data_IF_313205928216
#
_entry.id   IF_313205928216
#
_cell.length_a   1.000
_cell.length_b   1.000
_cell.length_c   1.000
_cell.angle_alpha   90.00
_cell.angle_beta   90.00
_cell.angle_gamma   90.00
#
_symmetry.space_group_name_H-M   'P 1'
#
loop_
_entity.id
_entity.type
_entity.pdbx_description
1 polymer ?
#
# COMPACT_ATOMS: atom_id res chain seq x y z
N UNK A 1 -49.79 77.85 -3.69
CA UNK A 1 -48.35 76.94 -3.30
C UNK A 1 -48.47 76.11 -4.35
N UNK A 2 -47.51 76.07 -5.35
CA UNK A 2 -48.38 75.18 -6.98
C UNK A 2 -47.63 74.05 -6.69
N UNK A 3 -48.44 72.95 -7.20
CA UNK A 3 -48.00 72.00 -7.30
C UNK A 3 -47.00 71.02 -8.16
N UNK A 4 -46.20 71.84 -8.89
CA UNK A 4 -45.18 72.62 -9.96
C UNK A 4 -43.97 72.28 -9.29
N UNK A 5 -43.94 72.81 -8.06
CA UNK A 5 -42.25 73.40 -7.44
C UNK A 5 -42.25 72.35 -6.33
N UNK A 6 -43.69 71.38 -5.66
CA UNK A 6 -42.95 70.32 -5.13
C UNK A 6 -42.30 69.27 -6.11
N UNK A 7 -42.97 69.13 -7.25
CA UNK A 7 -42.49 68.14 -8.34
C UNK A 7 -40.89 67.99 -8.79
N UNK A 8 -40.63 69.64 -8.61
CA UNK A 8 -39.30 69.54 -9.43
C UNK A 8 -38.40 69.03 -8.31
N UNK A 9 -38.87 69.71 -6.44
CA UNK A 9 -37.87 69.29 -5.77
C UNK A 9 -37.96 67.38 -5.40
N UNK A 10 -38.81 67.14 -5.61
CA UNK A 10 -39.12 65.61 -5.75
C UNK A 10 -37.69 65.06 -7.05
N UNK A 11 -37.64 65.24 -7.89
CA UNK A 11 -36.50 65.42 -8.97
C UNK A 11 -35.68 65.33 -8.67
N UNK A 12 -35.27 66.65 -8.49
CA UNK A 12 -33.73 66.75 -7.71
C UNK A 12 -33.51 65.73 -6.80
N UNK A 13 -34.30 65.71 -5.60
CA UNK A 13 -34.17 64.93 -4.60
C UNK A 13 -33.65 63.57 -5.37
N UNK A 14 -34.53 62.99 -6.21
CA UNK A 14 -34.28 61.72 -6.73
C UNK A 14 -32.45 62.11 -7.56
N UNK A 15 -32.47 63.03 -8.32
CA UNK A 15 -31.18 63.35 -8.85
C UNK A 15 -30.27 63.00 -8.36
N UNK A 16 -30.53 63.88 -7.09
CA UNK A 16 -29.37 63.97 -5.89
C UNK A 16 -28.45 62.40 -5.16
N UNK A 17 -30.09 61.85 -5.28
CA UNK A 17 -29.49 60.04 -4.55
C UNK A 17 -28.82 59.30 -5.83
N UNK A 18 -29.52 59.63 -6.97
CA UNK A 18 -28.61 58.72 -8.01
C UNK A 18 -26.83 59.42 -8.60
N UNK A 19 -26.97 60.51 -8.19
CA UNK A 19 -25.92 60.70 -8.06
C UNK A 19 -24.45 60.46 -7.07
N UNK A 20 -25.04 60.03 -5.82
CA UNK A 20 -24.52 59.82 -5.07
C UNK A 20 -24.29 57.95 -5.10
N UNK A 21 -25.29 57.27 -5.81
CA UNK A 21 -25.27 55.79 -6.47
C UNK A 21 -24.18 55.96 -7.55
N UNK A 22 -23.92 56.76 -8.70
CA UNK A 22 -22.65 57.02 -9.39
C UNK A 22 -21.97 56.77 -8.65
N UNK A 23 -21.70 57.40 -7.33
CA UNK A 23 -20.15 57.96 -6.97
C UNK A 23 -19.21 56.92 -6.18
N UNK A 24 -20.47 55.29 -5.73
CA UNK A 24 -20.46 54.68 -5.19
C UNK A 24 -20.07 53.38 -6.16
N UNK A 25 -20.36 53.65 -7.09
CA UNK A 25 -20.36 52.31 -8.50
C UNK A 25 -18.85 52.64 -9.25
N UNK A 26 -18.00 53.90 -8.74
CA UNK A 26 -16.54 53.48 -9.18
C UNK A 26 -15.78 52.28 -8.19
N UNK A 27 -15.91 52.45 -7.46
CA UNK A 27 -15.25 51.34 -6.77
C UNK A 27 -15.77 50.08 -6.78
N UNK A 28 -17.30 49.71 -7.05
CA UNK A 28 -17.51 48.53 -7.32
C UNK A 28 -16.39 47.31 -8.05
N UNK A 29 -16.69 47.57 -9.26
CA UNK A 29 -15.60 46.89 -10.03
C UNK A 29 -14.08 46.38 -9.54
N UNK A 30 -13.61 47.24 -8.69
CA UNK A 30 -12.51 46.92 -8.30
C UNK A 30 -12.73 45.94 -6.98
N UNK A 31 -13.60 46.33 -6.48
CA UNK A 31 -13.95 44.86 -5.81
C UNK A 31 -14.31 43.70 -6.04
N UNK A 32 -15.24 43.84 -7.44
CA UNK A 32 -15.56 42.50 -8.13
C UNK A 32 -14.38 41.26 -8.37
N UNK A 33 -13.15 42.37 -9.24
CA UNK A 33 -12.45 41.92 -9.80
C UNK A 33 -11.41 41.23 -8.48
N UNK A 34 -11.09 41.92 -7.72
CA UNK A 34 -10.37 41.62 -6.43
C UNK A 34 -10.91 40.21 -5.88
N UNK A 35 -12.50 40.32 -6.42
CA UNK A 35 -13.38 38.72 -5.09
C UNK A 35 -13.00 38.01 -6.19
N UNK A 36 -13.00 38.12 -7.40
CA UNK A 36 -12.92 37.12 -8.54
C UNK A 36 -11.23 36.38 -8.16
N UNK A 37 -10.29 37.40 -8.58
CA UNK A 37 -8.86 36.87 -7.88
C UNK A 37 -8.77 36.02 -6.77
N UNK A 38 -9.18 36.39 -5.63
CA UNK A 38 -9.47 35.91 -4.39
C UNK A 38 -10.16 34.22 -4.67
N UNK A 39 -11.25 34.68 -5.12
CA UNK A 39 -12.02 33.19 -5.23
C UNK A 39 -10.91 31.91 -6.57
N UNK A 40 -10.23 32.75 -7.54
CA UNK A 40 -9.40 32.14 -7.95
C UNK A 40 -8.02 31.13 -7.22
N UNK A 41 -7.69 32.08 -6.21
CA UNK A 41 -6.44 31.54 -5.12
C UNK A 41 -7.08 30.47 -4.05
N UNK A 42 -8.36 30.66 -3.80
CA UNK A 42 -8.70 29.46 -3.14
C UNK A 42 -8.95 28.03 -3.95
N UNK A 43 -9.46 28.47 -5.02
CA UNK A 43 -9.78 26.88 -6.18
C UNK A 43 -8.73 26.55 -5.93
N UNK A 44 -7.54 27.48 -6.58
CA UNK A 44 -6.06 26.76 -6.97
C UNK A 44 -5.89 25.60 -5.44
N UNK A 45 -5.71 26.45 -4.42
CA UNK A 45 -5.56 25.56 -2.88
C UNK A 45 -6.57 24.51 -2.69
N UNK A 46 -7.43 24.84 -2.69
CA UNK A 46 -8.53 23.64 -3.14
C UNK A 46 -7.72 22.54 -3.79
N UNK A 47 -8.04 22.97 -5.02
CA UNK A 47 -7.02 21.17 -6.02
C UNK A 47 -6.28 20.95 -5.05
N UNK A 48 -5.03 21.35 -4.75
CA UNK A 48 -3.70 21.47 -4.24
C UNK A 48 -4.63 20.52 -3.13
N UNK A 49 -5.12 20.80 -1.73
CA UNK A 49 -5.01 20.38 -0.48
C UNK A 49 -5.87 18.78 -1.20
N UNK A 50 -6.75 18.94 -2.33
CA UNK A 50 -7.35 17.89 -2.54
C UNK A 50 -6.70 16.25 -3.16
N UNK A 51 -5.48 17.15 -3.86
CA UNK A 51 -4.21 16.34 -4.52
C UNK A 51 -3.50 15.96 -3.30
N UNK A 52 -3.37 16.62 -2.02
CA UNK A 52 -2.53 15.90 -0.98
C UNK A 52 -3.02 15.14 0.01
N UNK A 53 -4.33 15.58 -0.12
CA UNK A 53 -5.36 14.28 0.37
C UNK A 53 -5.19 13.14 -0.16
N UNK A 54 -5.47 12.98 -1.24
CA UNK A 54 -5.38 11.45 -1.94
C UNK A 54 -3.85 11.20 -2.05
N UNK A 55 -2.74 11.48 -1.63
CA UNK A 55 -1.44 11.27 -1.58
C UNK A 55 -1.99 10.57 -0.04
N UNK A 56 -1.86 11.45 1.00
CA UNK A 56 -1.84 10.71 2.57
C UNK A 56 -2.90 9.58 2.56
N UNK A 57 -3.95 9.62 1.68
CA UNK A 57 -4.97 8.35 1.43
C UNK A 57 -4.36 7.05 0.56
N UNK A 58 -3.36 7.38 -0.17
CA UNK A 58 -2.63 6.32 -0.89
C UNK A 58 -0.95 6.04 0.18
N UNK A 59 -0.84 6.86 0.91
CA UNK A 59 0.53 6.29 1.95
C UNK A 59 -0.84 5.51 3.38
N UNK A 60 -1.52 6.22 3.90
CA UNK A 60 -2.68 5.15 4.86
C UNK A 60 -3.21 3.88 4.26
N UNK A 61 -3.37 3.44 3.00
CA UNK A 61 -3.27 2.63 2.78
C UNK A 61 -2.40 1.44 2.20
N UNK A 62 -1.34 2.09 1.87
CA UNK A 62 -0.17 1.02 2.30
C UNK A 62 0.62 0.73 3.42
N UNK A 63 0.11 1.78 4.63
CA UNK A 63 0.76 1.37 6.18
C UNK A 63 -0.54 0.00 6.21
N UNK A 64 -2.13 0.40 6.02
CA UNK A 64 -2.93 -0.25 5.88
C UNK A 64 -2.40 -2.09 5.25
N UNK A 65 -1.96 -2.27 4.51
CA UNK A 65 -1.77 -3.10 4.08
C UNK A 65 -0.48 -3.47 4.21
N UNK A 66 0.72 -3.23 4.93
CA UNK A 66 1.72 -3.28 5.41
C UNK A 66 1.63 -3.45 6.78
N UNK A 67 0.32 -3.14 7.25
CA UNK A 67 -0.15 -3.87 8.82
C UNK A 67 -0.29 -5.49 8.78
N UNK A 68 -1.44 -5.71 8.16
CA UNK A 68 -2.23 -6.96 7.69
C UNK A 68 -1.34 -7.49 7.21
N UNK A 69 -0.18 -7.39 6.39
CA UNK A 69 1.25 -8.80 5.65
C UNK A 69 1.89 -8.58 7.43
N UNK A 70 2.14 -7.54 8.27
CA UNK A 70 2.83 -7.81 9.32
C UNK A 70 2.05 -8.88 10.41
N UNK A 71 0.71 -8.63 9.98
CA UNK A 71 0.01 -9.46 11.30
C UNK A 71 0.10 -10.79 10.76
N UNK A 72 -0.28 -11.02 9.30
CA UNK A 72 -0.25 -12.17 8.43
C UNK A 72 1.60 -13.07 9.00
N UNK A 73 2.75 -12.20 8.83
CA UNK A 73 3.82 -12.71 9.71
C UNK A 73 4.07 -13.19 10.78
N UNK A 74 2.83 -12.15 12.10
CA UNK A 74 2.89 -12.56 12.90
C UNK A 74 2.26 -14.46 13.68
N UNK A 75 1.66 -14.64 12.40
CA UNK A 75 0.93 -15.72 12.16
C UNK A 75 2.91 -16.57 12.66
N UNK A 76 2.26 -17.47 14.00
CA UNK A 76 3.39 -18.57 14.58
C UNK A 76 4.05 -19.22 13.28
N UNK A 77 5.59 -19.27 13.17
CA UNK A 77 6.33 -19.47 12.35
C UNK A 77 6.03 -21.02 12.29
N UNK A 78 6.46 -21.78 10.61
CA UNK A 78 6.13 -22.77 10.55
C UNK A 78 6.88 -24.17 10.56
N UNK A 79 6.73 -25.04 11.66
CA UNK A 79 7.41 -26.20 12.09
C UNK A 79 8.43 -26.75 11.15
N UNK A 80 9.40 -26.77 11.13
CA UNK A 80 10.66 -27.56 10.64
C UNK A 80 10.60 -28.87 10.96
N UNK A 81 10.35 -29.98 9.94
CA UNK A 81 10.32 -31.74 10.00
C UNK A 81 11.31 -31.97 9.19
N UNK A 82 11.75 -33.29 9.23
CA UNK A 82 12.52 -34.42 8.38
C UNK A 82 11.44 -35.46 7.73
N UNK A 83 10.96 -35.54 6.64
CA UNK A 83 10.17 -36.54 6.01
C UNK A 83 11.06 -37.68 6.61
N UNK A 84 10.62 -38.76 7.34
CA UNK A 84 10.88 -40.38 7.41
C UNK A 84 10.90 -41.61 6.62
N UNK A 85 9.59 -41.43 6.31
CA UNK A 85 8.69 -42.46 5.07
C UNK A 85 7.56 -41.95 4.41
N UNK A 86 7.58 -41.69 3.51
CA UNK A 86 5.94 -41.52 2.93
C UNK A 86 5.19 -42.75 2.92
N UNK A 87 3.87 -42.55 3.79
CA UNK A 87 3.20 -43.76 3.46
C UNK A 87 2.58 -43.81 2.68
N UNK A 88 1.17 -43.10 2.74
CA UNK A 88 0.24 -43.40 1.57
C UNK A 88 -0.05 -41.93 0.95
N UNK A 89 -0.77 -41.61 -0.78
CA UNK A 89 -0.99 -40.74 -1.22
C UNK A 89 -1.00 -39.43 -0.21
N UNK A 90 -1.75 -39.11 0.81
CA UNK A 90 -2.36 -38.25 1.48
C UNK A 90 -1.53 -38.27 2.80
N UNK A 91 -0.50 -38.84 3.24
CA UNK A 91 -0.09 -39.08 4.69
C UNK A 91 1.42 -39.24 4.64
N UNK A 92 2.05 -38.65 5.53
CA UNK A 92 3.04 -38.40 5.59
C UNK A 92 4.15 -39.08 7.05
N UNK A 93 5.11 -39.66 7.18
CA UNK A 93 5.57 -39.52 8.22
C UNK A 93 6.61 -38.82 8.58
N UNK A 94 6.35 -37.57 9.41
CA UNK A 94 7.62 -36.60 9.26
C UNK A 94 7.75 -36.47 10.65
N UNK A 95 9.22 -36.17 11.25
CA UNK A 95 9.73 -36.83 12.36
C UNK A 95 10.08 -34.60 12.93
N UNK A 96 9.39 -34.27 13.85
CA UNK A 96 9.70 -32.71 14.20
C UNK A 96 10.58 -32.86 15.20
N UNK A 97 11.40 -31.86 15.39
CA UNK A 97 11.89 -31.51 16.87
C UNK A 97 11.65 -30.64 17.58
N UNK A 98 10.89 -30.26 18.70
CA UNK A 98 11.38 -31.41 19.77
C UNK A 98 10.06 -32.46 19.92
N UNK A 99 9.14 -32.40 19.46
CA UNK A 99 8.33 -33.63 19.25
C UNK A 99 7.88 -35.50 19.43
N UNK A 100 8.75 -35.30 18.17
CA UNK A 100 9.50 -36.72 17.90
C UNK A 100 8.38 -37.36 16.70
N UNK A 101 7.50 -38.16 16.41
CA UNK A 101 6.92 -38.89 14.88
C UNK A 101 5.39 -38.12 14.36
N UNK A 102 5.06 -37.96 13.72
CA UNK A 102 4.17 -37.87 13.62
C UNK A 102 3.14 -37.50 12.12
N UNK A 103 2.30 -38.62 11.69
CA UNK A 103 1.84 -38.94 10.40
C UNK A 103 0.63 -37.45 10.31
N UNK A 104 1.24 -36.75 8.95
CA UNK A 104 0.31 -35.36 8.85
C UNK A 104 0.19 -35.92 7.75
N UNK A 105 -1.07 -34.80 7.04
CA UNK A 105 -1.76 -34.57 5.93
C UNK A 105 -0.90 -34.26 4.88
N UNK A 106 -0.95 -34.09 3.72
CA UNK A 106 0.00 -33.55 2.64
C UNK A 106 -1.79 -32.38 2.39
N UNK A 107 -0.88 -31.12 1.70
CA UNK A 107 -1.80 -30.28 0.96
C UNK A 107 -1.86 -30.61 -0.26
N UNK A 108 -3.22 -30.18 -1.00
CA UNK A 108 -3.47 -30.07 -1.86
C UNK A 108 -2.49 -29.95 -3.23
N UNK A 109 -1.59 -29.11 -2.79
CA UNK A 109 -0.85 -28.05 -3.81
C UNK A 109 0.53 -28.55 -3.89
N UNK A 110 0.99 -29.84 -3.60
CA UNK A 110 1.98 -30.89 -3.18
C UNK A 110 1.63 -32.21 -3.69
N UNK A 111 2.36 -32.72 -4.80
CA UNK A 111 2.38 -34.05 -5.65
C UNK A 111 3.65 -35.19 -4.17
N UNK A 112 3.24 -36.09 -4.18
CA UNK A 112 3.83 -37.03 -3.51
C UNK A 112 5.52 -37.26 -4.06
N UNK A 113 5.49 -37.42 -5.57
CA UNK A 113 6.97 -37.26 -6.34
C UNK A 113 7.93 -36.44 -5.23
N UNK A 114 7.71 -35.37 -5.24
CA UNK A 114 8.37 -34.62 -4.83
C UNK A 114 8.81 -34.90 -3.28
N UNK A 115 8.22 -35.80 -2.35
CA UNK A 115 8.21 -35.83 -1.39
C UNK A 115 9.54 -36.90 -1.21
N UNK A 116 10.79 -36.96 -1.51
CA UNK A 116 11.86 -37.90 -0.68
C UNK A 116 11.86 -37.98 0.41
N UNK A 117 12.31 -39.44 0.75
CA UNK A 117 12.47 -39.31 2.34
C UNK A 117 14.19 -38.96 2.52
N UNK A 118 14.45 -38.12 3.71
CA UNK A 118 14.77 -37.47 4.52
C UNK A 118 14.39 -35.91 3.64
N UNK A 119 13.89 -35.34 3.05
CA UNK A 119 13.93 -34.13 2.69
C UNK A 119 13.65 -33.30 4.26
N UNK A 120 13.86 -32.08 4.03
CA UNK A 120 12.84 -31.30 4.96
C UNK A 120 11.84 -30.51 4.34
N UNK A 121 11.05 -30.19 4.99
CA UNK A 121 9.50 -29.51 4.83
C UNK A 121 9.08 -28.82 6.23
N UNK A 122 8.55 -27.96 5.52
CA UNK A 122 7.60 -27.25 6.34
C UNK A 122 6.29 -27.52 6.75
N UNK A 123 5.79 -27.14 8.37
CA UNK A 123 4.68 -27.59 8.29
C UNK A 123 3.93 -26.71 8.51
N UNK A 124 2.17 -25.91 8.26
CA UNK A 124 1.35 -25.61 9.03
C UNK A 124 1.83 -25.28 10.57
N UNK A 125 0.91 -24.26 11.07
CA UNK A 125 1.58 -24.18 12.77
C UNK A 125 0.09 -24.70 13.24
N UNK A 126 -1.37 -24.62 12.56
CA UNK A 126 -2.17 -24.96 13.12
C UNK A 126 -2.90 -26.40 12.65
N UNK A 127 -2.77 -27.22 11.42
CA UNK A 127 -3.11 -28.18 10.94
C UNK A 127 -2.18 -29.14 10.96
N UNK A 128 -0.90 -28.89 11.29
CA UNK A 128 0.04 -29.61 10.82
C UNK A 128 0.52 -30.11 9.27
N UNK A 129 -0.31 -29.88 8.68
CA UNK A 129 -0.40 -29.83 6.97
C UNK A 129 0.90 -29.56 6.80
N UNK A 130 1.34 -30.13 5.56
CA UNK A 130 3.25 -29.95 4.81
C UNK A 130 2.51 -29.07 4.22
N UNK A 131 2.92 -27.80 3.78
CA UNK A 131 2.73 -26.57 3.29
C UNK A 131 4.01 -26.24 2.02
N UNK A 132 5.37 -26.87 2.47
CA UNK A 132 6.13 -26.31 1.61
C UNK A 132 8.08 -27.57 2.00
N UNK A 133 8.40 -27.97 0.85
CA UNK A 133 9.49 -28.68 0.72
C UNK A 133 10.99 -27.32 1.02
N UNK A 134 11.66 -27.95 1.66
CA UNK A 134 13.01 -26.36 1.99
C UNK A 134 14.22 -27.13 1.36
N UNK A 135 14.75 -26.79 0.84
CA UNK A 135 16.30 -27.09 -0.04
C UNK A 135 16.99 -27.86 1.26
N UNK A 136 17.37 -28.92 0.79
CA UNK A 136 18.19 -29.28 2.07
C UNK A 136 19.85 -28.65 2.61
N UNK A 137 20.28 -28.57 3.57
CA UNK A 137 21.55 -27.93 4.22
C UNK A 137 23.08 -28.54 3.36
N UNK A 138 22.83 -28.24 2.11
CA UNK A 138 24.45 -28.63 1.86
C UNK A 138 25.53 -28.08 2.65
N UNK A 139 26.21 -28.64 3.43
CA UNK A 139 26.85 -28.03 4.07
C UNK A 139 28.25 -26.91 3.63
N UNK A 140 28.43 -26.17 3.70
CA UNK A 140 28.95 -24.98 3.32
C UNK A 140 31.04 -25.35 3.52
N UNK A 141 30.90 -26.47 4.62
CA UNK A 141 32.73 -26.78 4.08
C UNK A 141 32.88 -27.88 3.26
N UNK A 142 31.76 -27.88 2.14
CA UNK A 142 31.95 -28.87 1.14
C UNK A 142 31.89 -28.27 -0.49
N UNK A 143 32.15 -27.04 -0.71
CA UNK A 143 32.56 -25.91 -1.60
C UNK A 143 33.92 -26.20 -2.16
N UNK A 144 34.33 -27.56 -2.00
CA UNK A 144 35.56 -27.44 -2.96
C UNK A 144 35.49 -27.45 -4.42
N UNK A 145 35.95 -26.31 -5.16
CA UNK A 145 36.18 -26.12 -6.98
C UNK A 145 35.03 -26.62 -7.24
N UNK A 146 34.14 -25.84 -7.71
CA UNK A 146 33.23 -25.70 -9.02
C UNK A 146 34.24 -24.32 -9.90
N UNK A 147 34.74 -24.90 -10.26
CA UNK A 147 35.17 -23.84 -11.93
C UNK A 147 34.90 -22.96 -12.31
N UNK A 148 35.25 -21.56 -12.71
CA UNK A 148 35.17 -21.05 -13.56
C UNK A 148 34.59 -21.57 -14.69
N UNK A 149 33.63 -21.80 -15.16
CA UNK A 149 33.19 -21.60 -16.83
C UNK A 149 31.63 -20.69 -16.70
N UNK A 150 30.85 -19.59 -16.57
CA UNK A 150 29.66 -19.41 -17.30
C UNK A 150 29.93 -18.09 -17.35
N UNK A 151 30.53 -17.49 -17.37
CA UNK A 151 30.84 -15.82 -17.76
C UNK A 151 29.92 -15.74 -19.46
N UNK A 152 28.62 -16.14 -19.31
CA UNK A 152 28.33 -14.72 -20.81
C UNK A 152 26.75 -14.99 -20.50
N UNK A 153 26.50 -14.09 -20.97
CA UNK A 153 24.49 -13.58 -20.79
C UNK A 153 23.89 -13.57 -19.56
N UNK A 154 23.71 -12.05 -19.50
CA UNK A 154 23.49 -11.03 -17.95
C UNK A 154 22.26 -11.10 -18.37
N UNK A 155 21.31 -10.90 -16.91
CA UNK A 155 20.52 -9.66 -16.96
C UNK A 155 19.72 -10.11 -15.37
N UNK A 156 19.68 -8.70 -14.73
CA UNK A 156 18.87 -9.14 -13.10
C UNK A 156 19.80 -8.56 -12.04
N UNK A 157 20.93 -8.06 -12.43
CA UNK A 157 21.24 -7.15 -10.76
C UNK A 157 19.90 -6.55 -10.22
N UNK A 158 19.78 -6.84 -8.83
CA UNK A 158 19.55 -6.23 -8.07
C UNK A 158 18.67 -6.67 -7.04
N UNK A 159 19.00 -7.32 -6.07
CA UNK A 159 18.65 -7.35 -4.90
C UNK A 159 19.28 -8.35 -3.88
N UNK A 160 20.90 -8.50 -2.95
CA UNK A 160 21.05 -9.17 -2.44
C UNK A 160 21.81 -8.61 -1.75
N UNK A 161 21.43 -7.71 -0.28
CA UNK A 161 21.67 -7.27 0.71
C UNK A 161 21.51 -8.69 1.99
N UNK A 162 23.02 -9.29 2.08
CA UNK A 162 22.86 -9.79 3.76
C UNK A 162 22.56 -9.24 4.66
N UNK A 163 21.81 -9.48 5.09
CA UNK A 163 21.94 -8.45 6.47
C UNK A 163 22.40 -9.16 7.45
N UNK A 164 23.51 -8.26 7.68
CA UNK A 164 25.01 -8.91 8.92
C UNK A 164 23.93 -8.45 10.48
N UNK A 165 23.88 -9.94 11.40
CA UNK A 165 24.05 -8.86 12.53
C UNK A 165 25.81 -8.40 12.99
#
# INVERSE_FOLDING_TARGET
MDVDEAYTYEVERQRTVDEAIKSSEGFKPYYVTKIEELQLIVAEKEQNLRRLQAQRNELNAKVRMLREELQLLQEQGSYVGEVVKPMDKKKVLVKVHPEGKFVVDIDKNIDINDVTPNCRVALRNESYTLHKILPNKVRWSNKGFMSEACLTVGICENIKQPCYC
#
